data_IF_971206478332
#
_entry.id   IF_971206478332
#
_cell.length_a   1.000
_cell.length_b   1.000
_cell.length_c   1.000
_cell.angle_alpha   90.00
_cell.angle_beta   90.00
_cell.angle_gamma   90.00
#
_symmetry.space_group_name_H-M   'P 1'
#
loop_
_entity.id
_entity.type
_entity.pdbx_description
1 polymer ?
#
# COMPACT_ATOMS: atom_id res chain seq x y z
N UNK A 1 22.54 3.62 -2.11
CA UNK A 1 21.99 3.61 -0.61
C UNK A 1 20.71 3.26 -0.54
N UNK A 2 20.47 2.73 0.27
CA UNK A 2 18.98 1.83 0.70
C UNK A 2 17.74 2.96 0.86
N UNK A 3 16.72 2.98 0.14
CA UNK A 3 16.04 3.15 0.61
C UNK A 3 14.87 2.99 1.54
N UNK A 4 15.16 4.34 2.83
CA UNK A 4 14.24 3.96 3.88
C UNK A 4 12.98 3.63 4.18
N UNK A 5 12.30 2.60 4.81
CA UNK A 5 11.04 2.23 4.89
C UNK A 5 10.18 2.97 5.40
N UNK A 6 10.50 4.43 5.24
CA UNK A 6 8.97 5.07 5.32
C UNK A 6 8.97 5.86 3.74
N UNK A 7 10.19 5.91 3.06
CA UNK A 7 9.36 5.84 1.66
C UNK A 7 8.74 4.98 0.91
N UNK A 8 9.12 3.89 1.23
CA UNK A 8 8.78 2.86 0.27
C UNK A 8 7.34 2.38 0.77
N UNK A 9 6.61 3.09 2.26
CA UNK A 9 5.68 3.11 2.62
C UNK A 9 4.88 3.99 1.82
N UNK A 10 5.20 5.40 1.78
CA UNK A 10 4.48 6.26 1.17
C UNK A 10 4.61 6.28 0.00
N UNK A 11 5.44 5.72 -1.24
CA UNK A 11 5.49 5.44 -2.33
C UNK A 11 3.86 4.02 -2.54
N UNK A 12 4.02 3.41 -1.85
CA UNK A 12 2.76 2.49 -1.75
C UNK A 12 1.34 2.52 -1.27
N UNK A 13 1.48 4.27 -0.39
CA UNK A 13 0.15 4.71 0.14
C UNK A 13 -0.58 5.42 -1.71
N UNK A 14 0.66 6.00 -2.12
CA UNK A 14 0.98 6.69 -3.83
C UNK A 14 0.16 5.87 -4.70
N UNK A 15 0.55 4.81 -4.48
CA UNK A 15 -0.37 3.98 -5.63
C UNK A 15 -1.29 3.35 -5.13
N UNK A 16 -1.63 3.02 -3.86
CA UNK A 16 -2.64 2.71 -3.32
C UNK A 16 -4.16 3.87 -3.51
N UNK A 17 -3.58 4.87 -3.65
CA UNK A 17 -4.54 5.92 -3.68
C UNK A 17 -5.07 6.94 -4.56
N UNK A 18 -3.88 5.97 -6.23
CA UNK A 18 -3.88 6.78 -7.21
C UNK A 18 -5.46 5.83 -8.07
N UNK A 19 -5.86 6.91 -8.88
CA UNK A 19 -6.83 6.30 -9.96
C UNK A 19 -6.69 4.92 -10.06
N UNK A 20 -5.44 4.59 -10.54
CA UNK A 20 -4.92 3.36 -11.08
C UNK A 20 -5.20 1.79 -10.60
N UNK A 21 -5.66 0.90 -10.40
CA UNK A 21 -6.08 -0.50 -9.56
C UNK A 21 -4.36 -1.53 -9.97
N UNK A 22 -3.81 -1.19 -8.75
CA UNK A 22 -2.71 -2.28 -8.79
C UNK A 22 -2.73 -3.87 -8.16
N UNK A 23 -2.25 -4.35 -8.32
CA UNK A 23 -2.55 -5.90 -8.10
C UNK A 23 -1.45 -5.75 -7.27
N UNK A 24 -1.16 -6.91 -6.11
CA UNK A 24 0.01 -6.69 -5.00
C UNK A 24 1.44 -7.18 -5.70
N UNK A 25 0.86 -8.10 -7.02
CA UNK A 25 2.21 -8.84 -8.01
C UNK A 25 2.84 -7.62 -8.83
N UNK A 26 2.06 -6.25 -9.15
CA UNK A 26 2.28 -5.22 -9.71
C UNK A 26 3.04 -4.26 -8.66
N UNK A 27 2.47 -4.26 -7.08
CA UNK A 27 3.21 -3.09 -6.36
C UNK A 27 4.73 -3.61 -5.72
N UNK A 28 4.70 -5.09 -5.32
CA UNK A 28 5.85 -5.53 -5.48
C UNK A 28 6.51 -5.16 -6.25
N UNK A 29 6.56 -5.38 -7.84
CA UNK A 29 7.48 -5.20 -8.87
C UNK A 29 7.80 -3.85 -8.74
N UNK A 30 6.79 -2.56 -8.53
CA UNK A 30 7.00 -1.46 -8.75
C UNK A 30 7.79 -0.85 -7.71
N UNK A 31 8.01 -1.44 -6.17
CA UNK A 31 8.40 -0.88 -5.33
C UNK A 31 9.58 -1.74 -4.87
N UNK A 32 10.10 -3.30 -5.64
CA UNK A 32 11.20 -3.67 -5.24
C UNK A 32 11.01 -4.62 -3.93
N UNK A 33 10.04 -5.05 -3.81
CA UNK A 33 9.84 -5.87 -2.63
C UNK A 33 8.98 -6.99 -2.99
N UNK A 34 8.97 -8.02 -1.94
CA UNK A 34 8.25 -8.97 -2.28
C UNK A 34 6.56 -8.87 -1.96
N UNK A 35 5.21 -9.72 -2.39
CA UNK A 35 4.08 -9.93 -2.15
C UNK A 35 3.92 -9.79 -0.48
N UNK A 36 4.87 -10.64 -0.01
CA UNK A 36 4.32 -10.55 1.31
C UNK A 36 4.75 -9.51 2.08
N UNK A 37 6.14 -8.81 1.88
CA UNK A 37 6.13 -7.42 2.10
C UNK A 37 5.28 -6.19 1.59
N UNK A 38 4.67 -6.22 0.57
CA UNK A 38 3.61 -5.27 0.70
C UNK A 38 2.68 -5.17 1.23
N UNK A 39 2.10 -7.09 1.69
CA UNK A 39 0.54 -7.26 2.65
C UNK A 39 1.25 -6.55 3.79
N UNK A 40 2.23 -6.86 4.56
CA UNK A 40 2.70 -6.17 5.99
C UNK A 40 3.07 -5.00 5.88
N UNK A 41 3.21 -4.46 4.69
CA UNK A 41 2.86 -2.42 4.30
C UNK A 41 1.53 -2.53 4.77
N UNK A 42 0.49 -3.20 3.82
CA UNK A 42 -0.79 -2.83 3.68
C UNK A 42 -1.22 -3.19 5.55
N UNK A 43 -1.05 -3.90 6.30
CA UNK A 43 -1.20 -4.29 7.24
C UNK A 43 -1.01 -2.71 8.22
N UNK A 44 0.42 -2.54 8.10
CA UNK A 44 0.97 -1.46 9.22
C UNK A 44 0.19 0.04 8.63
N UNK A 45 -0.60 -0.08 6.90
CA UNK A 45 -1.30 1.30 7.01
C UNK A 45 -2.57 1.03 7.77
N UNK A 46 -3.12 -0.34 7.91
CA UNK A 46 -4.24 -0.15 8.44
C UNK A 46 -4.20 0.03 9.84
N UNK A 47 -3.00 -0.28 10.94
CA UNK A 47 -2.77 -0.34 12.08
C UNK A 47 -2.69 0.92 12.17
N UNK A 48 -2.44 1.74 11.29
CA UNK A 48 -2.51 3.62 11.92
C UNK A 48 -3.89 4.00 10.84
N UNK A 49 -4.48 3.32 10.73
CA UNK A 49 -6.16 3.88 10.93
C UNK A 49 -5.93 3.84 9.22
N UNK A 50 -5.71 4.12 8.51
CA UNK A 50 -6.01 4.36 6.96
C UNK A 50 -6.99 2.72 6.70
N UNK A 51 -7.78 3.57 5.99
CA UNK A 51 -8.59 2.10 5.21
C UNK A 51 -8.44 2.17 3.90
N UNK A 52 -8.11 0.66 3.79
CA UNK A 52 -7.41 0.14 2.63
C UNK A 52 -8.42 -1.32 2.36
N UNK A 53 -8.89 -0.71 1.35
CA UNK A 53 -10.17 -1.98 0.57
C UNK A 53 -9.49 -3.13 -0.39
N UNK A 54 -9.90 -4.14 -0.62
CA UNK A 54 -9.80 -5.22 -1.32
C UNK A 54 -10.56 -4.98 -2.22
N UNK A 55 -10.11 -5.07 -3.82
CA UNK A 55 -11.34 -4.65 -4.66
C UNK A 55 -12.01 -5.60 -5.04
N UNK A 56 -11.11 -6.49 -5.72
CA UNK A 56 -11.05 -7.89 -6.58
C UNK A 56 -9.60 -8.52 -6.46
N UNK A 57 -9.78 -9.78 -6.52
CA UNK A 57 -8.30 -10.74 -6.43
C UNK A 57 -7.55 -10.21 -5.68
N UNK A 58 -6.73 -9.24 -6.61
CA UNK A 58 -5.46 -9.27 -4.87
C UNK A 58 -5.17 -7.50 -5.55
N UNK A 59 -5.91 -6.99 -6.06
CA UNK A 59 -5.93 -5.66 -5.94
C UNK A 59 -6.45 -4.80 -4.90
N UNK A 60 -5.60 -3.83 -4.46
CA UNK A 60 -6.52 -3.07 -2.93
C UNK A 60 -6.04 -1.68 -3.41
N UNK A 61 -6.99 -1.00 -2.46
CA UNK A 61 -6.89 0.36 -2.66
C UNK A 61 -7.07 1.21 -1.37
N UNK A 62 -6.46 2.20 -1.47
CA UNK A 62 -6.80 3.42 -0.24
C UNK A 62 -7.63 3.82 -0.41
N UNK A 63 -8.61 3.92 0.64
CA UNK A 63 -10.42 4.29 0.65
C UNK A 63 -10.50 5.53 1.44
N UNK A 64 -9.62 5.40 2.25
CA UNK A 64 -9.72 6.86 3.33
C UNK A 64 -8.34 6.90 3.68
N UNK A 65 -8.77 7.96 4.62
CA UNK A 65 -7.18 8.67 4.95
C UNK A 65 -7.87 8.20 6.72
N UNK A 66 -6.55 8.45 7.30
CA UNK A 66 -7.20 8.16 9.11
C UNK A 66 -7.93 9.41 9.56
N UNK A 67 -9.09 9.03 10.10
CA UNK A 67 -9.83 10.32 10.82
C UNK A 67 -9.39 10.74 11.68
N UNK A 68 -8.83 12.20 11.94
CA UNK A 68 -7.95 13.47 12.90
C UNK A 68 -9.06 14.00 13.80
N UNK A 69 -10.15 12.83 14.30
CA UNK A 69 -11.51 13.23 15.52
C UNK A 69 -10.65 12.83 16.36
#
# INVERSE_FOLDING_TARGET
MDQPKIERLLRLMKYLSSNSSNSIGSLGKKLGMSPRTVYRYIDTLKSAGFSVSKLYGDVYRLTSMPDSS
#
